data_IF_869851526611
#
_entry.id   IF_869851526611
#
_cell.length_a   1.000
_cell.length_b   1.000
_cell.length_c   1.000
_cell.angle_alpha   90.00
_cell.angle_beta   90.00
_cell.angle_gamma   90.00
#
_symmetry.space_group_name_H-M   'P 1'
#
loop_
_entity.id
_entity.type
_entity.pdbx_description
1 polymer ?
#
# COMPACT_ATOMS: atom_id res chain seq x y z
N UNK A 1 -5.41 -3.78 6.08
CA UNK A 1 -6.84 -4.47 6.68
C UNK A 1 -6.99 -5.80 6.75
N UNK A 2 -7.32 -6.48 7.67
CA UNK A 2 -7.13 -8.06 7.60
C UNK A 2 -8.16 -8.66 6.76
N UNK A 3 -8.52 -10.08 6.16
CA UNK A 3 -8.97 -10.77 5.30
C UNK A 3 -10.24 -10.79 5.84
N UNK A 4 -10.73 -11.09 7.13
CA UNK A 4 -11.75 -11.77 7.85
C UNK A 4 -12.55 -10.22 8.04
N UNK A 5 -11.81 -8.82 8.25
CA UNK A 5 -12.44 -7.86 8.23
C UNK A 5 -13.23 -7.12 7.20
N UNK A 6 -12.66 -7.29 5.35
CA UNK A 6 -12.79 -6.94 4.52
C UNK A 6 -14.59 -7.85 4.50
N UNK A 7 -14.39 -8.95 4.71
CA UNK A 7 -15.33 -9.72 4.37
C UNK A 7 -16.94 -9.33 5.27
N UNK A 8 -16.63 -8.95 6.50
CA UNK A 8 -17.23 -8.24 7.33
C UNK A 8 -17.93 -7.29 7.21
N UNK A 9 -16.91 -6.18 6.21
CA UNK A 9 -17.00 -4.44 6.31
C UNK A 9 -18.03 -4.49 4.49
N UNK A 10 -17.76 -5.78 4.11
CA UNK A 10 -18.49 -6.24 2.74
C UNK A 10 -19.87 -6.19 2.94
N UNK A 11 -20.16 -7.55 3.98
CA UNK A 11 -21.37 -8.23 4.14
C UNK A 11 -22.72 -6.91 5.27
N UNK A 12 -21.60 -6.02 5.80
CA UNK A 12 -21.92 -4.88 6.39
C UNK A 12 -22.98 -3.89 5.42
N UNK A 13 -21.97 -3.31 4.16
CA UNK A 13 -22.18 -2.74 3.53
C UNK A 13 -23.39 -2.63 2.38
N UNK A 14 -23.33 -4.15 2.07
CA UNK A 14 -24.70 -4.92 1.80
C UNK A 14 -26.28 -5.21 2.43
N UNK A 15 -25.91 -5.02 3.53
CA UNK A 15 -27.07 -5.13 4.59
C UNK A 15 -27.03 -3.80 4.48
N UNK A 16 -26.34 -2.70 4.90
CA UNK A 16 -26.83 -1.10 4.81
C UNK A 16 -27.42 -0.83 3.84
N UNK A 17 -27.32 -1.09 2.72
CA UNK A 17 -27.81 -0.35 0.97
C UNK A 17 -29.17 -1.11 1.41
N UNK A 18 -29.95 -1.99 2.00
CA UNK A 18 -31.28 -2.53 1.84
C UNK A 18 -31.88 -1.64 2.65
N UNK A 19 -31.12 -0.42 3.23
CA UNK A 19 -32.37 0.60 4.49
C UNK A 19 -32.33 2.44 3.99
N UNK A 20 -31.58 2.78 2.51
CA UNK A 20 -31.57 3.61 2.16
C UNK A 20 -30.88 4.86 2.92
N UNK A 21 -30.78 6.19 2.97
CA UNK A 21 -30.01 7.05 3.84
C UNK A 21 -30.75 6.76 4.84
N UNK A 22 -29.95 6.77 5.66
CA UNK A 22 -29.86 6.50 7.44
C UNK A 22 -29.78 7.87 7.77
N UNK A 23 -29.97 8.36 9.12
CA UNK A 23 -29.29 8.96 9.94
C UNK A 23 -28.38 8.32 10.90
N UNK A 24 -26.84 9.48 11.21
CA UNK A 24 -25.83 8.86 11.75
C UNK A 24 -26.08 7.83 12.87
N UNK A 25 -27.51 8.23 13.57
CA UNK A 25 -27.83 7.34 15.00
C UNK A 25 -28.36 5.74 14.22
N UNK A 26 -29.02 6.05 13.52
CA UNK A 26 -29.92 4.69 12.71
C UNK A 26 -28.85 4.08 11.79
N UNK A 27 -27.48 4.46 11.56
CA UNK A 27 -26.60 4.13 10.64
C UNK A 27 -25.79 2.88 11.82
N UNK A 28 -25.44 3.36 12.78
CA UNK A 28 -25.12 3.47 14.00
C UNK A 28 -25.80 1.96 14.37
N UNK A 29 -27.52 2.05 15.14
CA UNK A 29 -28.71 1.11 15.44
C UNK A 29 -28.40 -0.33 14.54
N UNK A 30 -28.27 0.23 12.83
CA UNK A 30 -28.13 -0.88 12.09
C UNK A 30 -26.86 -1.75 12.10
N UNK A 31 -25.56 -1.17 12.44
CA UNK A 31 -24.65 -1.78 12.39
C UNK A 31 -23.88 -2.77 13.83
N UNK A 32 -24.87 -2.51 15.02
CA UNK A 32 -25.07 -2.80 15.87
C UNK A 32 -25.95 -4.09 15.99
N UNK A 33 -27.18 -3.93 15.31
CA UNK A 33 -27.88 -5.02 14.41
C UNK A 33 -26.86 -6.35 13.92
N UNK A 34 -26.44 -5.56 12.43
CA UNK A 34 -25.67 -6.80 11.62
C UNK A 34 -24.92 -7.42 12.53
N UNK A 35 -23.94 -6.84 13.77
CA UNK A 35 -22.60 -7.60 14.27
C UNK A 35 -23.41 -8.24 15.50
N UNK A 36 -24.51 -8.07 15.90
CA UNK A 36 -25.06 -9.06 16.84
C UNK A 36 -25.77 -10.51 15.46
N UNK A 37 -26.31 -10.27 14.57
CA UNK A 37 -26.89 -11.11 13.78
C UNK A 37 -25.84 -12.11 13.06
N UNK A 38 -24.59 -10.98 12.99
CA UNK A 38 -23.73 -11.71 12.61
C UNK A 38 -22.32 -13.10 13.54
N UNK A 39 -22.53 -12.28 14.83
CA UNK A 39 -22.19 -13.06 15.70
C UNK A 39 -22.87 -14.31 16.14
N UNK A 40 -24.41 -14.04 15.55
CA UNK A 40 -25.15 -15.50 16.11
C UNK A 40 -25.12 -16.20 15.08
N UNK A 41 -24.70 -15.50 13.96
CA UNK A 41 -24.67 -16.44 12.78
C UNK A 41 -23.15 -17.47 13.10
N UNK A 42 -21.82 -16.37 13.75
CA UNK A 42 -20.94 -17.44 13.35
C UNK A 42 -21.07 -18.26 14.55
N UNK A 43 -22.40 -18.91 15.21
CA UNK A 43 -22.33 -19.79 16.68
C UNK A 43 -22.72 -20.95 15.45
N UNK A 44 -23.59 -20.51 14.27
CA UNK A 44 -24.80 -21.29 13.53
C UNK A 44 -23.77 -21.95 12.89
N UNK A 45 -23.65 -23.54 12.32
CA UNK A 45 -22.87 -24.14 11.20
C UNK A 45 -23.52 -24.12 10.16
N UNK A 46 -23.60 -23.33 9.42
CA UNK A 46 -24.46 -23.69 8.15
C UNK A 46 -23.82 -23.37 6.63
N UNK A 47 -24.36 -23.53 5.58
CA UNK A 47 -23.22 -23.59 4.12
C UNK A 47 -23.19 -22.19 3.95
N UNK A 48 -21.80 -21.94 4.27
CA UNK A 48 -20.79 -20.82 3.28
C UNK A 48 -21.32 -20.65 2.08
N UNK A 49 -22.36 -19.52 1.72
CA UNK A 49 -22.39 -19.06 0.13
C UNK A 49 -20.82 -19.03 -0.68
N UNK A 50 -20.78 -19.39 -1.95
CA UNK A 50 -19.97 -19.60 -2.82
C UNK A 50 -19.98 -19.01 -3.65
N UNK A 51 -19.62 -17.25 -3.50
CA UNK A 51 -19.61 -16.09 -4.00
C UNK A 51 -18.07 -16.20 -4.99
N UNK A 52 -17.54 -15.06 -5.44
CA UNK A 52 -16.34 -14.53 -6.43
C UNK A 52 -15.64 -14.59 -4.67
N UNK A 53 -15.46 -13.49 -4.07
CA UNK A 53 -15.01 -13.75 -3.10
C UNK A 53 -14.42 -14.87 -1.76
N UNK A 54 -15.28 -15.96 -2.03
CA UNK A 54 -14.87 -16.93 -0.93
C UNK A 54 -14.02 -17.60 -1.81
N UNK A 55 -13.99 -17.95 -3.67
CA UNK A 55 -13.12 -18.03 -3.92
C UNK A 55 -11.66 -17.56 -4.14
N UNK A 56 -11.92 -16.35 -3.88
CA UNK A 56 -10.38 -15.17 -3.97
C UNK A 56 -9.92 -15.71 -2.53
N UNK A 57 -10.88 -15.82 -1.71
CA UNK A 57 -10.08 -16.25 0.04
C UNK A 57 -8.78 -17.65 -0.62
N UNK A 58 -9.76 -18.36 -0.59
CA UNK A 58 -9.53 -19.34 -1.43
C UNK A 58 -8.07 -19.90 -2.47
N UNK A 59 -8.07 -18.83 -3.00
CA UNK A 59 -6.98 -18.36 -3.65
C UNK A 59 -5.89 -17.51 -3.14
N UNK A 60 -5.74 -17.31 -2.28
CA UNK A 60 -5.20 -16.16 -1.69
C UNK A 60 -4.43 -16.62 -0.51
N UNK A 61 -5.18 -18.09 0.11
CA UNK A 61 -4.93 -19.03 1.10
C UNK A 61 -3.95 -19.95 1.02
N UNK A 62 -3.78 -20.70 -0.87
CA UNK A 62 -3.90 -22.01 -1.14
C UNK A 62 -1.91 -22.07 -1.48
N UNK A 63 -1.46 -22.52 -0.42
CA UNK A 63 -0.58 -23.17 -0.13
C UNK A 63 0.48 -23.58 -1.60
N UNK A 64 -0.62 -24.13 -2.68
CA UNK A 64 -0.33 -24.70 -4.00
C UNK A 64 -0.46 -23.60 -5.12
N UNK A 65 0.49 -23.01 -5.72
CA UNK A 65 0.09 -22.74 -7.34
C UNK A 65 -1.15 -23.04 -8.24
N UNK A 66 -1.57 -24.03 -7.98
CA UNK A 66 -2.42 -24.72 -9.15
C UNK A 66 -3.65 -24.66 -8.61
N UNK A 67 -3.76 -24.80 -7.32
CA UNK A 67 -4.89 -24.53 -6.33
C UNK A 67 -5.16 -23.28 -6.14
N UNK A 68 -4.45 -22.08 -6.22
CA UNK A 68 -4.47 -20.96 -5.94
C UNK A 68 -5.39 -20.27 -7.03
N UNK A 69 -4.56 -20.60 -8.45
CA UNK A 69 -4.77 -20.57 -10.01
C UNK A 69 -6.33 -20.90 -10.32
N UNK A 70 -6.58 -22.23 -9.62
CA UNK A 70 -8.04 -23.08 -10.17
C UNK A 70 -8.73 -22.01 -9.52
N UNK A 71 -8.82 -21.82 -8.14
CA UNK A 71 -9.57 -20.85 -7.18
C UNK A 71 -9.63 -19.76 -7.55
N UNK A 72 -8.64 -18.92 -8.58
CA UNK A 72 -8.80 -17.73 -8.84
C UNK A 72 -9.77 -17.53 -9.97
N UNK A 73 -9.21 -18.45 -10.60
CA UNK A 73 -10.44 -18.95 -12.15
C UNK A 73 -11.59 -18.60 -12.30
N UNK A 74 -12.26 -19.57 -10.68
CA UNK A 74 -13.52 -19.32 -10.46
C UNK A 74 -14.38 -18.01 -10.06
N UNK A 75 -12.97 -17.25 -9.39
CA UNK A 75 -14.05 -16.16 -8.88
C UNK A 75 -14.29 -15.32 -9.86
N UNK A 76 -12.93 -15.42 -11.25
CA UNK A 76 -13.33 -15.03 -12.75
C UNK A 76 -14.80 -15.88 -13.28
N UNK A 77 -14.71 -16.80 -13.07
CA UNK A 77 -15.93 -17.30 -13.75
C UNK A 77 -17.43 -16.74 -13.26
N UNK A 78 -17.36 -16.37 -11.94
CA UNK A 78 -18.62 -15.71 -10.88
C UNK A 78 -18.92 -14.72 -11.80
N UNK A 79 -17.94 -13.82 -11.62
CA UNK A 79 -17.57 -12.11 -11.63
C UNK A 79 -16.59 -11.85 -12.89
N UNK A 80 -16.27 -11.66 -14.01
CA UNK A 80 -15.91 -11.40 -14.84
C UNK A 80 -14.46 -10.05 -14.86
N UNK A 81 -15.16 -9.65 -13.90
CA UNK A 81 -14.91 -7.96 -13.37
C UNK A 81 -14.23 -7.98 -11.90
N UNK A 82 -13.79 -9.50 -11.13
CA UNK A 82 -13.12 -9.70 -10.55
C UNK A 82 -11.59 -9.04 -10.37
N UNK A 83 -11.04 -7.62 -9.92
CA UNK A 83 -10.33 -7.14 -10.61
C UNK A 83 -8.62 -8.06 -9.29
N UNK A 84 -9.05 -8.52 -8.05
CA UNK A 84 -8.31 -8.74 -7.67
C UNK A 84 -7.60 -10.35 -7.71
N UNK A 85 -8.85 -11.09 -8.46
CA UNK A 85 -8.56 -12.42 -9.18
C UNK A 85 -7.52 -12.53 -10.32
N UNK A 86 -7.83 -11.55 -11.07
CA UNK A 86 -7.18 -10.70 -12.06
C UNK A 86 -6.00 -10.73 -11.78
N UNK A 87 -5.53 -9.90 -11.02
CA UNK A 87 -4.16 -9.46 -10.23
C UNK A 87 -3.46 -10.53 -9.78
N UNK A 88 -4.03 -11.51 -9.20
CA UNK A 88 -3.42 -12.52 -8.34
C UNK A 88 -3.09 -13.52 -9.34
N UNK A 89 -3.91 -13.97 -10.40
CA UNK A 89 -3.59 -14.54 -11.58
C UNK A 89 -2.25 -14.18 -12.36
N UNK A 90 -2.15 -12.81 -12.55
CA UNK A 90 -0.62 -12.38 -12.90
C UNK A 90 0.48 -12.55 -12.54
N UNK A 91 0.34 -12.71 -10.70
CA UNK A 91 1.52 -12.79 -9.59
C UNK A 91 1.50 -14.21 -9.39
N UNK A 92 1.11 -15.08 -10.06
CA UNK A 92 1.51 -16.65 -10.16
C UNK A 92 1.89 -17.21 -11.47
N UNK A 93 2.03 -16.28 -12.59
CA UNK A 93 2.45 -16.72 -13.91
C UNK A 93 4.01 -16.39 -13.67
N UNK A 94 4.51 -17.67 -14.27
CA UNK A 94 6.57 -17.19 -14.67
C UNK A 94 6.33 -16.83 -15.47
N UNK A 95 6.41 -15.13 -15.53
CA UNK A 95 6.46 -14.37 -16.89
C UNK A 95 7.79 -13.38 -16.41
N UNK A 96 8.39 -12.55 -17.13
CA UNK A 96 9.07 -10.66 -17.06
C UNK A 96 8.29 -10.11 -16.35
N UNK A 97 8.92 -9.58 -16.01
CA UNK A 97 8.65 -8.25 -15.32
C UNK A 97 8.33 -7.33 -16.39
N UNK A 98 8.28 -7.41 -17.30
CA UNK A 98 8.09 -6.45 -19.02
C UNK A 98 6.77 -7.02 -19.47
N UNK A 99 6.87 -8.45 -19.09
CA UNK A 99 5.40 -9.31 -19.38
C UNK A 99 3.95 -8.76 -17.93
N UNK A 100 4.82 -8.79 -17.37
CA UNK A 100 3.65 -8.43 -15.83
C UNK A 100 3.13 -7.01 -16.34
N UNK A 101 3.90 -6.23 -16.54
CA UNK A 101 3.37 -4.62 -16.98
C UNK A 101 2.64 -4.75 -17.51
N UNK A 102 2.25 -5.31 -19.17
CA UNK A 102 1.97 -5.35 -20.04
C UNK A 102 0.43 -5.60 -19.89
N UNK A 103 0.34 -7.25 -18.93
CA UNK A 103 -0.86 -7.55 -18.53
C UNK A 103 -1.48 -6.69 -17.00
N UNK A 104 -1.01 -5.84 -16.60
CA UNK A 104 -1.39 -5.08 -15.08
C UNK A 104 -1.82 -3.54 -16.27
N UNK A 105 -1.39 -2.91 -17.32
CA UNK A 105 -1.97 -2.33 -17.87
C UNK A 105 -3.68 -2.68 -18.86
N UNK A 106 -3.06 -3.84 -19.12
CA UNK A 106 -4.62 -4.12 -19.91
C UNK A 106 -5.61 -4.74 -18.86
N UNK A 107 -5.20 -5.47 -17.66
CA UNK A 107 -6.54 -5.34 -16.49
C UNK A 107 -6.54 -4.01 -16.09
N UNK A 108 -5.74 -2.95 -15.43
CA UNK A 108 -5.78 -1.19 -15.10
C UNK A 108 -7.01 -0.70 -16.49
N UNK A 109 -6.62 -0.58 -17.60
CA UNK A 109 -7.24 -0.07 -18.57
C UNK A 109 -9.30 -1.08 -18.44
N UNK A 110 -9.03 -2.38 -18.45
CA UNK A 110 -10.04 -2.99 -18.20
C UNK A 110 -11.27 -2.43 -17.26
N UNK A 111 -10.69 -2.88 -15.50
CA UNK A 111 -11.32 -1.85 -14.31
C UNK A 111 -12.04 -0.90 -14.49
N UNK A 112 -11.03 -0.02 -15.04
CA UNK A 112 -10.98 1.44 -14.80
C UNK A 112 -12.33 1.77 -15.79
N UNK A 113 -12.26 0.89 -16.94
CA UNK A 113 -13.75 1.17 -17.97
C UNK A 113 -14.71 0.53 -17.12
N UNK A 114 -14.80 -0.31 -16.86
CA UNK A 114 -16.02 -1.03 -16.35
C UNK A 114 -15.88 -0.20 -15.04
N UNK A 115 -15.74 0.63 -14.30
CA UNK A 115 -15.88 1.50 -12.76
C UNK A 115 -16.13 2.83 -13.76
N UNK A 116 -15.95 3.33 -14.90
CA UNK A 116 -16.63 4.34 -15.47
C UNK A 116 -18.47 4.43 -15.52
N UNK A 117 -18.34 3.07 -16.32
CA UNK A 117 -19.65 2.55 -17.26
C UNK A 117 -20.77 2.59 -16.14
N UNK A 118 -19.98 2.04 -14.22
CA UNK A 118 -20.57 1.91 -13.08
C UNK A 118 -21.04 3.00 -12.42
N UNK A 119 -20.39 4.36 -13.04
CA UNK A 119 -20.18 5.49 -12.57
C UNK A 119 -19.39 5.56 -11.05
N UNK A 120 -18.59 4.92 -11.33
CA UNK A 120 -17.94 5.08 -9.53
C UNK A 120 -16.93 6.76 -10.04
N UNK A 121 -16.66 6.76 -11.05
CA UNK A 121 -15.79 8.08 -11.62
C UNK A 121 -16.87 9.29 -11.24
N UNK A 122 -17.93 9.33 -10.13
CA UNK A 122 -18.73 10.79 -10.45
C UNK A 122 -17.45 11.42 -8.89
N UNK A 123 -18.36 12.54 -8.93
CA UNK A 123 -17.08 13.47 -8.32
C UNK A 123 -17.35 12.97 -6.78
N UNK A 124 -18.09 12.66 -6.31
CA UNK A 124 -18.25 12.26 -4.98
C UNK A 124 -17.49 11.15 -4.68
N UNK A 125 -17.33 10.42 -5.59
CA UNK A 125 -16.38 9.47 -5.44
C UNK A 125 -14.70 9.25 -5.05
N UNK A 126 -14.35 10.78 -5.55
CA UNK A 126 -13.19 10.39 -6.39
C UNK A 126 -12.45 10.75 -4.38
N UNK A 127 -11.16 10.53 -4.42
CA UNK A 127 -10.35 10.39 -3.12
C UNK A 127 -11.05 9.55 -2.19
N UNK A 128 -11.71 8.96 -2.38
CA UNK A 128 -12.30 8.11 -1.10
C UNK A 128 -12.57 6.20 -2.25
N UNK A 129 -12.04 5.94 -3.01
CA UNK A 129 -12.15 4.66 -3.78
C UNK A 129 -11.62 3.59 -2.73
N UNK A 130 -11.01 4.04 -1.97
CA UNK A 130 -10.30 2.78 -0.98
C UNK A 130 -11.49 2.60 -0.30
N UNK A 131 -12.30 3.35 0.22
CA UNK A 131 -13.30 2.71 1.22
C UNK A 131 -14.94 2.73 0.40
N UNK A 132 -15.01 2.87 -0.99
CA UNK A 132 -15.70 2.05 -1.60
C UNK A 132 -15.20 0.57 -1.78
N UNK A 133 -16.23 -0.59 -1.74
CA UNK A 133 -15.47 -1.97 -2.12
C UNK A 133 -15.19 -2.40 -3.90
N UNK A 134 -15.98 -1.83 -4.38
CA UNK A 134 -16.01 -1.91 -5.76
C UNK A 134 -15.13 -1.45 -6.73
N UNK A 135 -14.24 -0.50 -5.92
CA UNK A 135 -13.13 0.65 -6.48
C UNK A 135 -11.84 0.16 -5.49
N UNK A 136 -11.73 -0.59 -4.60
CA UNK A 136 -10.80 -0.72 -3.77
C UNK A 136 -10.11 -1.92 -4.60
N UNK A 137 -10.47 -3.19 -5.31
CA UNK A 137 -9.19 -3.85 -6.09
C UNK A 137 -8.53 -3.21 -7.09
N UNK A 138 -9.45 -1.44 -7.89
CA UNK A 138 -8.30 -0.96 -8.51
C UNK A 138 -7.39 -0.18 -7.94
N UNK A 139 -7.88 0.46 -6.52
CA UNK A 139 -6.68 0.91 -6.31
C UNK A 139 -5.57 0.04 -5.72
N UNK A 140 -5.47 -1.07 -5.45
CA UNK A 140 -4.63 -2.44 -5.31
C UNK A 140 -3.85 -2.49 -6.81
N UNK A 141 -4.59 -3.14 -7.61
CA UNK A 141 -4.13 -2.88 -8.96
C UNK A 141 -3.11 -1.76 -9.90
N UNK A 142 -3.55 -0.37 -8.98
CA UNK A 142 -2.55 0.53 -9.94
C UNK A 142 -1.19 0.57 -8.78
N UNK A 143 -1.33 0.39 -7.30
CA UNK A 143 -0.85 0.50 -6.61
C UNK A 143 0.73 -1.04 -7.22
N UNK A 144 -0.14 -2.34 -7.20
CA UNK A 144 0.92 -3.72 -7.90
C UNK A 144 1.75 -2.46 -9.06
N UNK A 145 1.18 -2.00 -9.85
CA UNK A 145 1.51 -1.63 -11.15
C UNK A 145 2.77 -0.87 -10.50
N UNK A 146 2.02 0.52 -9.71
CA UNK A 146 3.57 1.14 -9.47
C UNK A 146 4.25 1.02 -8.86
N UNK A 147 4.27 -0.37 -8.08
CA UNK A 147 5.61 -1.07 -7.42
C UNK A 147 6.47 -1.87 -8.62
N UNK A 148 5.78 -2.45 -9.80
CA UNK A 148 6.17 -3.23 -10.66
C UNK A 148 6.84 -2.09 -11.77
N UNK A 149 6.62 -0.75 -12.04
CA UNK A 149 7.26 0.38 -12.52
C UNK A 149 8.65 0.58 -11.68
N UNK A 150 8.47 0.97 -10.62
CA UNK A 150 9.46 1.53 -9.60
C UNK A 150 11.08 0.02 -9.70
N UNK A 151 10.35 -1.13 -9.55
CA UNK A 151 11.32 -2.82 -9.84
C UNK A 151 11.78 -2.58 -11.50
N UNK A 152 10.77 -1.87 -12.31
CA UNK A 152 11.67 -1.89 -13.98
C UNK A 152 12.73 -0.35 -13.78
N UNK A 153 12.64 0.36 -13.05
CA UNK A 153 13.50 1.54 -12.91
C UNK A 153 12.52 2.90 -13.82
N UNK A 154 11.12 2.62 -13.89
CA UNK A 154 10.58 3.14 -14.76
C UNK A 154 9.93 4.27 -13.88
N UNK A 155 10.86 5.07 -13.13
CA UNK A 155 10.20 6.12 -12.12
C UNK A 155 8.90 7.33 -12.29
N UNK A 156 9.27 7.77 -13.94
CA UNK A 156 8.44 8.88 -14.12
C UNK A 156 7.21 8.35 -14.38
N UNK A 157 6.70 7.20 -14.94
CA UNK A 157 5.40 6.88 -14.85
C UNK A 157 5.13 6.32 -13.15
N UNK A 158 5.85 5.71 -13.04
CA UNK A 158 5.47 5.42 -11.53
C UNK A 158 4.77 6.32 -10.66
N UNK A 159 6.12 7.42 -10.83
CA UNK A 159 5.15 9.21 -10.02
C UNK A 159 3.88 9.14 -10.38
N UNK A 160 3.79 9.12 -11.85
CA UNK A 160 2.27 9.19 -12.25
C UNK A 160 1.14 8.55 -11.82
N UNK A 161 1.21 7.28 -11.69
CA UNK A 161 0.60 6.55 -11.50
C UNK A 161 0.45 6.36 -9.79
N UNK A 162 1.40 6.81 -8.86
CA UNK A 162 1.49 6.97 -7.45
C UNK A 162 0.20 8.45 -7.13
N UNK A 163 0.47 9.67 -7.72
CA UNK A 163 0.06 10.70 -7.98
C UNK A 163 -1.99 10.83 -8.28
N UNK A 164 -2.05 9.61 -9.29
CA UNK A 164 -3.22 9.21 -9.52
C UNK A 164 -3.89 8.18 -8.41
N UNK A 165 -3.12 7.74 -8.05
CA UNK A 165 -3.61 7.10 -6.79
C UNK A 165 -4.06 7.58 -5.33
N UNK A 166 -3.02 8.96 -4.96
CA UNK A 166 -3.35 9.95 -3.90
C UNK A 166 -5.07 10.78 -4.35
N UNK A 167 -4.88 10.87 -5.66
CA UNK A 167 -5.92 12.18 -6.27
C UNK A 167 -7.34 10.84 -6.14
N UNK A 168 -6.81 9.79 -5.96
CA UNK A 168 -8.34 8.69 -6.01
C UNK A 168 -8.60 8.47 -4.88
N UNK A 169 -7.62 8.25 -4.16
CA UNK A 169 -7.69 7.96 -2.80
C UNK A 169 -6.56 8.48 -1.45
N UNK A 170 -7.33 9.81 -1.32
CA UNK A 170 -6.87 11.16 -0.54
C UNK A 170 -6.50 10.39 0.88
N UNK A 171 -6.84 9.58 1.20
CA UNK A 171 -6.36 9.15 2.36
C UNK A 171 -5.21 8.35 2.67
N UNK A 172 -4.77 8.09 1.36
CA UNK A 172 -3.72 7.62 1.12
C UNK A 172 -3.75 6.10 2.09
N UNK A 173 -4.37 5.72 2.12
CA UNK A 173 -4.87 4.09 2.54
C UNK A 173 -3.79 3.06 2.23
N UNK A 174 -3.06 3.41 0.76
CA UNK A 174 -2.03 1.80 0.60
C UNK A 174 -0.27 2.57 0.73
N UNK A 175 -0.41 4.07 1.57
CA UNK A 175 0.94 4.07 1.91
C UNK A 175 2.12 5.14 1.10
N UNK A 176 1.06 5.39 -0.32
CA UNK A 176 2.12 5.81 -1.46
C UNK A 176 2.74 6.85 -1.39
N UNK A 177 2.30 7.80 -0.36
CA UNK A 177 2.91 8.95 -0.12
C UNK A 177 4.34 8.49 0.46
N UNK A 178 5.06 7.48 1.27
CA UNK A 178 6.10 7.28 1.19
C UNK A 178 7.29 6.85 -0.11
N UNK A 179 5.95 6.02 -0.77
CA UNK A 179 7.32 5.75 -2.15
C UNK A 179 7.19 7.06 -3.28
N UNK A 180 6.28 7.59 -2.96
CA UNK A 180 5.96 9.41 -3.87
C UNK A 180 7.52 10.10 -3.42
N UNK A 181 7.67 10.20 -2.02
CA UNK A 181 9.01 10.90 -1.30
C UNK A 181 10.17 10.19 -1.57
N UNK A 182 10.40 9.05 -1.54
CA UNK A 182 11.30 8.52 -2.40
C UNK A 182 11.65 8.57 -3.69
N UNK A 183 10.33 8.54 -4.69
CA UNK A 183 10.89 8.99 -5.70
C UNK A 183 11.25 10.41 -5.89
N UNK A 184 10.60 11.17 -5.41
CA UNK A 184 10.73 12.84 -5.51
C UNK A 184 12.27 13.49 -5.30
N UNK A 185 12.95 12.55 -4.51
CA UNK A 185 14.10 12.65 -3.67
C UNK A 185 15.23 11.53 -4.61
N UNK A 186 14.61 10.73 -5.36
CA UNK A 186 15.61 10.26 -6.47
C UNK A 186 15.71 11.45 -7.66
N UNK A 187 14.88 12.18 -8.00
CA UNK A 187 14.17 12.93 -8.97
C UNK A 187 14.84 14.21 -8.77
N UNK A 188 15.49 14.34 -7.28
CA UNK A 188 16.08 15.77 -6.68
C UNK A 188 14.72 17.15 -6.80
N UNK A 189 13.46 16.35 -6.60
CA UNK A 189 12.65 17.38 -7.05
C UNK A 189 11.96 17.84 -5.36
N UNK A 190 12.64 18.81 -5.25
CA UNK A 190 12.82 19.83 -3.84
C UNK A 190 11.19 19.83 -3.86
N UNK A 191 10.94 20.67 -4.75
CA UNK A 191 9.28 21.74 -4.59
C UNK A 191 7.94 20.18 -4.45
N UNK A 192 7.96 19.12 -5.32
CA UNK A 192 7.34 18.24 -4.92
C UNK A 192 7.64 17.46 -3.44
N UNK A 193 8.90 17.14 -3.05
CA UNK A 193 9.03 16.78 -2.18
C UNK A 193 8.34 17.67 -0.51
N UNK A 194 8.65 18.68 -1.00
CA UNK A 194 8.10 19.87 0.57
C UNK A 194 6.73 19.80 0.17
N UNK A 195 5.85 19.69 -0.62
CA UNK A 195 4.74 19.74 -1.12
C UNK A 195 3.91 18.22 -0.79
N UNK A 196 4.22 17.32 -0.58
CA UNK A 196 3.79 16.29 0.24
C UNK A 196 4.17 15.99 1.66
N UNK A 197 5.18 16.33 2.08
CA UNK A 197 5.60 16.67 3.37
C UNK A 197 4.60 17.35 4.09
N UNK A 198 4.11 19.45 3.85
CA UNK A 198 3.36 19.73 3.66
C UNK A 198 2.03 19.27 4.00
N UNK A 199 1.13 18.46 3.05
CA UNK A 199 0.05 17.63 2.86
C UNK A 199 -0.35 16.61 3.91
N UNK A 200 0.72 16.09 4.03
CA UNK A 200 0.82 15.17 5.14
C UNK A 200 0.90 15.06 6.44
N UNK A 201 1.97 16.25 6.89
CA UNK A 201 2.20 16.92 8.27
C UNK A 201 2.87 15.62 9.10
N UNK A 202 3.75 14.97 8.19
CA UNK A 202 4.22 13.71 8.99
C UNK A 202 5.73 13.69 9.08
N UNK A 203 6.36 12.93 10.09
CA UNK A 203 8.00 13.01 10.90
C UNK A 203 8.41 11.75 10.58
N UNK A 204 7.43 10.13 10.15
CA UNK A 204 7.67 9.03 9.96
C UNK A 204 9.30 8.94 9.65
N UNK A 205 9.58 7.38 9.53
CA UNK A 205 10.92 7.16 8.91
C UNK A 205 11.03 7.41 7.32
N UNK A 206 9.65 6.83 7.31
CA UNK A 206 9.34 6.75 5.23
C UNK A 206 9.26 8.22 4.72
N UNK A 207 9.29 9.60 5.52
CA UNK A 207 8.94 10.76 4.91
C UNK A 207 10.47 11.14 5.04
N UNK A 208 10.86 10.77 6.77
CA UNK A 208 12.64 11.39 6.77
C UNK A 208 13.55 11.20 6.27
N UNK A 209 13.66 9.67 5.97
CA UNK A 209 14.72 9.44 5.65
C UNK A 209 14.88 9.55 3.49
N UNK A 210 13.79 9.72 2.75
CA UNK A 210 14.28 10.04 1.91
C UNK A 210 14.34 11.88 1.96
N UNK A 211 13.69 12.38 2.41
CA UNK A 211 13.98 13.75 2.83
C UNK A 211 15.35 14.26 3.11
N UNK A 212 16.21 13.08 4.20
CA UNK A 212 17.64 13.88 4.09
C UNK A 212 18.67 12.95 3.14
N UNK A 213 18.23 12.09 2.03
CA UNK A 213 18.96 11.90 0.62
C UNK A 213 18.99 13.17 -0.01
N UNK A 214 17.20 13.27 -0.18
CA UNK A 214 17.02 14.60 -1.12
C UNK A 214 17.95 15.40 -0.93
N UNK A 215 17.82 16.35 0.59
CA UNK A 215 18.36 17.44 0.59
C UNK A 215 19.84 17.41 0.68
N UNK A 216 20.87 16.27 0.52
CA UNK A 216 22.18 15.70 0.80
C UNK A 216 22.54 16.03 -0.88
N UNK A 217 21.96 15.67 -1.95
CA UNK A 217 22.14 15.64 -3.13
C UNK A 217 22.21 16.69 -4.05
N UNK A 218 21.22 18.21 -3.35
CA UNK A 218 20.86 19.59 -3.91
C UNK A 218 21.76 20.16 -3.20
N UNK A 219 22.47 19.49 -2.34
CA UNK A 219 23.74 20.42 -1.37
C UNK A 219 23.24 21.17 -0.29
N UNK A 220 22.15 21.26 0.07
CA UNK A 220 21.50 21.93 1.51
C UNK A 220 21.70 20.62 2.64
N UNK A 221 23.06 20.54 3.15
CA UNK A 221 23.48 20.14 4.10
C UNK A 221 22.74 20.77 5.35
N UNK A 222 22.55 21.57 5.59
CA UNK A 222 21.63 22.12 6.27
C UNK A 222 20.46 21.88 6.79
N UNK A 223 19.51 21.75 5.69
CA UNK A 223 18.29 20.87 5.99
C UNK A 223 18.05 19.20 6.12
N UNK A 224 19.75 18.59 5.35
CA UNK A 224 19.56 16.88 5.21
C UNK A 224 19.96 16.39 6.66
N UNK A 225 20.91 17.82 7.50
CA UNK A 225 21.53 17.63 9.25
C UNK A 225 20.30 18.08 9.54
N UNK A 226 19.06 18.57 9.92
CA UNK A 226 17.83 18.86 10.60
C UNK A 226 17.40 17.56 10.26
N UNK A 227 17.05 17.10 9.42
CA UNK A 227 16.11 15.92 8.96
C UNK A 227 17.04 14.53 9.70
N UNK A 228 18.07 14.88 9.53
CA UNK A 228 18.90 13.29 10.04
C UNK A 228 19.19 13.81 11.84
N UNK A 229 18.83 14.78 12.52
CA UNK A 229 18.15 15.16 13.69
C UNK A 229 17.12 14.47 14.58
N UNK A 230 16.75 14.86 13.72
CA UNK A 230 14.80 14.71 13.74
C UNK A 230 14.53 13.43 14.13
N UNK A 231 15.18 12.33 12.72
CA UNK A 231 14.80 11.05 12.59
C UNK A 231 15.85 10.28 13.89
N UNK A 232 16.78 10.59 13.57
CA UNK A 232 17.55 10.18 15.00
C UNK A 232 16.77 9.98 16.33
N UNK A 233 16.50 11.04 16.60
CA UNK A 233 16.00 11.47 17.55
C UNK A 233 14.66 10.54 18.31
N UNK A 234 13.85 10.37 16.82
CA UNK A 234 12.36 9.61 16.78
C UNK A 234 12.86 8.42 16.83
N UNK A 235 13.80 7.94 16.32
CA UNK A 235 14.30 6.50 16.19
C UNK A 235 15.45 6.43 16.74
N UNK A 236 15.98 5.90 18.03
CA UNK A 236 17.53 5.91 18.62
C UNK A 236 18.30 4.48 17.79
N UNK A 237 17.56 3.81 16.97
CA UNK A 237 17.81 2.71 16.65
C UNK A 237 18.11 2.75 15.28
N UNK A 238 18.13 3.98 14.78
CA UNK A 238 18.89 4.87 13.49
C UNK A 238 20.51 4.60 13.46
N UNK A 239 21.63 4.73 14.79
CA UNK A 239 22.59 5.02 15.04
C UNK A 239 22.98 3.37 14.63
N UNK A 240 22.24 2.08 15.49
CA UNK A 240 22.51 0.94 15.76
C UNK A 240 22.37 0.17 13.95
N UNK A 241 21.43 0.71 13.63
CA UNK A 241 21.04 0.21 12.01
C UNK A 241 22.24 0.57 11.23
N UNK A 242 22.53 1.62 11.01
CA UNK A 242 23.72 2.52 10.11
C UNK A 242 24.71 1.98 10.26
N UNK A 243 25.58 1.54 11.10
CA UNK A 243 26.54 1.35 12.14
C UNK A 243 27.21 0.25 12.26
N UNK A 244 26.12 -0.98 12.55
CA UNK A 244 26.62 -2.34 13.01
C UNK A 244 25.84 -3.22 11.63
N UNK A 245 27.13 -4.08 11.68
CA UNK A 245 25.99 -5.76 10.55
C UNK A 245 25.03 -6.27 11.58
N UNK A 246 24.11 -6.55 10.52
CA UNK A 246 22.85 -6.75 11.17
C UNK A 246 22.63 -8.57 10.95
N UNK A 247 22.29 -8.97 12.20
CA UNK A 247 22.58 -10.45 12.05
C UNK A 247 20.88 -11.00 11.70
N UNK A 248 21.01 -12.49 10.72
CA UNK A 248 19.94 -13.13 10.75
C UNK A 248 18.74 -12.90 11.97
N UNK A 249 19.44 -13.14 13.23
CA UNK A 249 18.44 -12.94 14.13
C UNK A 249 17.95 -11.80 14.63
N UNK A 250 18.72 -10.63 14.65
CA UNK A 250 18.05 -9.22 14.10
C UNK A 250 16.64 -8.96 13.34
N UNK A 251 16.87 -9.66 12.02
CA UNK A 251 15.75 -9.83 10.89
C UNK A 251 14.62 -9.98 11.27
N UNK A 252 14.91 -11.33 11.86
CA UNK A 252 13.80 -11.95 12.42
C UNK A 252 12.89 -11.26 13.97
N UNK A 253 14.02 -11.01 14.81
CA UNK A 253 13.53 -10.42 15.60
C UNK A 253 12.38 -8.92 15.28
N UNK A 254 12.83 -8.42 14.76
CA UNK A 254 12.69 -6.85 14.20
C UNK A 254 11.51 -6.94 13.01
N UNK A 255 11.06 -8.38 12.50
CA UNK A 255 10.56 -8.83 11.40
C UNK A 255 8.66 -8.05 12.28
N UNK A 256 7.91 -7.03 10.73
CA UNK A 256 6.77 -6.97 11.46
C UNK A 256 5.66 -7.64 10.66
N UNK A 257 6.01 -9.17 11.30
CA UNK A 257 4.80 -10.12 10.97
C UNK A 257 3.14 -9.92 10.94
N UNK A 258 2.80 -8.80 12.20
CA UNK A 258 1.40 -7.93 12.71
C UNK A 258 1.31 -6.29 12.05
N UNK A 259 1.77 -6.31 11.15
CA UNK A 259 1.86 -4.98 10.47
C UNK A 259 2.88 -3.95 10.90
N UNK A 260 2.56 -2.49 10.40
CA UNK A 260 3.70 -1.73 10.48
C UNK A 260 3.66 -0.51 11.94
N UNK A 261 5.00 -1.17 12.62
CA UNK A 261 5.24 -0.72 13.39
C UNK A 261 5.98 1.32 13.64
N UNK A 262 5.03 1.80 13.73
CA UNK A 262 5.94 3.58 13.76
C UNK A 262 7.64 3.52 15.02
N UNK A 263 8.05 4.14 14.53
CA UNK A 263 9.46 4.61 15.33
C UNK A 263 10.15 3.53 16.23
N UNK A 264 10.22 2.02 14.92
CA UNK A 264 10.89 1.32 15.58
C UNK A 264 12.00 0.47 14.60
N UNK A 265 13.53 -0.11 14.55
CA UNK A 265 14.33 -0.42 13.68
C UNK A 265 13.24 -1.37 12.45
N UNK A 266 12.52 -1.98 12.53
CA UNK A 266 11.52 -2.43 11.69
C UNK A 266 10.81 -1.81 10.82
N UNK A 267 10.39 -0.71 11.10
CA UNK A 267 10.04 0.47 10.56
C UNK A 267 11.36 1.09 9.31
N UNK A 268 12.36 1.31 10.29
CA UNK A 268 13.83 1.62 9.39
C UNK A 268 13.96 0.43 8.13
N UNK A 269 14.27 -0.47 8.73
CA UNK A 269 14.05 -1.48 7.59
C UNK A 269 13.15 -1.79 6.69
N UNK A 270 12.10 -1.64 6.83
CA UNK A 270 11.54 -1.49 5.70
C UNK A 270 11.42 -0.74 5.00
N UNK A 271 11.85 0.92 5.38
CA UNK A 271 12.15 2.09 4.63
C UNK A 271 13.21 1.92 3.87
N UNK A 272 14.58 1.53 4.02
CA UNK A 272 15.82 0.95 3.58
C UNK A 272 15.45 0.03 2.48
N UNK A 273 14.70 -0.88 2.80
CA UNK A 273 14.12 -1.50 1.80
C UNK A 273 13.76 -1.49 0.52
N UNK A 274 12.24 -0.46 0.93
CA UNK A 274 11.66 0.31 -0.35
C UNK A 274 12.52 0.99 -1.10
N UNK A 275 13.76 1.85 -0.12
CA UNK A 275 14.07 2.86 -1.09
C UNK A 275 15.73 2.46 -1.85
N UNK A 276 15.77 1.25 -1.70
CA UNK A 276 17.33 0.66 -1.96
C UNK A 276 17.31 1.97 -3.40
N UNK A 277 16.79 1.62 -4.36
CA UNK A 277 16.99 2.62 -5.94
C UNK A 277 17.78 3.71 -5.40
N UNK A 278 16.62 4.64 -4.67
CA UNK A 278 17.78 5.56 -3.68
C UNK A 278 19.08 5.91 -2.80
N UNK A 279 19.10 4.78 -2.61
CA UNK A 279 20.41 4.40 -1.49
C UNK A 279 21.57 3.94 -2.83
N UNK A 280 21.22 3.54 -3.80
CA UNK A 280 21.98 2.74 -4.60
C UNK A 280 22.72 4.65 -5.56
N UNK A 281 21.98 4.91 -5.86
CA UNK A 281 21.88 6.14 -6.45
C UNK A 281 23.01 7.45 -5.37
N UNK A 282 23.17 7.09 -4.24
CA UNK A 282 23.05 8.33 -3.47
C UNK A 282 24.30 7.55 -2.09
N UNK A 283 25.30 6.75 -2.90
CA UNK A 283 26.45 6.23 -1.38
C UNK A 283 26.40 7.06 -0.71
N UNK A 284 27.32 8.33 -1.28
CA UNK A 284 27.50 9.54 -0.83
C UNK A 284 26.90 9.80 0.16
N UNK A 285 25.64 9.88 0.13
CA UNK A 285 24.62 10.19 1.54
C UNK A 285 24.83 9.59 2.74
N UNK A 286 24.72 7.94 1.93
CA UNK A 286 25.37 6.93 3.53
C UNK A 286 26.27 7.22 4.06
N UNK A 287 27.22 7.31 3.30
CA UNK A 287 28.48 7.38 4.24
C UNK A 287 28.70 9.35 4.81
N UNK A 288 27.81 10.06 4.63
CA UNK A 288 27.88 11.46 4.94
C UNK A 288 27.06 11.02 6.01
N UNK A 289 25.76 10.62 5.63
CA UNK A 289 24.87 10.22 6.96
C UNK A 289 25.80 9.14 8.42
N UNK A 290 26.36 8.62 8.31
CA UNK A 290 26.96 7.98 9.44
C UNK A 290 28.61 8.78 9.71
N UNK A 291 28.99 9.43 9.13
CA UNK A 291 30.09 10.84 9.34
C UNK A 291 29.46 11.43 10.51
N UNK A 292 27.93 11.89 10.29
CA UNK A 292 27.23 12.56 11.13
C UNK A 292 26.50 12.42 12.14
N UNK A 293 26.30 11.09 11.97
CA UNK A 293 25.66 10.61 13.66
C UNK A 293 26.84 9.67 14.14
N UNK A 294 28.13 9.96 13.80
CA UNK A 294 29.23 9.46 14.86
C UNK A 294 29.22 10.75 15.63
N UNK A 295 29.25 11.81 15.24
CA UNK A 295 29.07 13.12 16.07
C UNK A 295 27.76 13.80 16.70
N UNK A 296 26.90 12.65 16.78
CA UNK A 296 25.70 13.35 17.66
C UNK A 296 25.76 11.50 18.60
#
# INVERSE_FOLDING_TARGET
MNRDTEKIFRELQEYLDQFGKLSEEETKEKIDEFMKQYNDKLVQDGPVEKDQWYYLDLAMEAENVKVARKNAQKALTIDPYCTDAELLLIDLMDITPEEAKKRFEKLIKKTEKHLEEEGYFAEENIGSFYMINETRPYIRALTTYMDDLIGLGKFRLAIRTGVNIIRLNQNDNMGIRYDLMALHAFMEDVSSAEGLLAAYEEESAGMLFPLILLYYKVDDYSKARKYLKLLARKNPDLKKLMMEELTDEDFDQNAMPFGYAMDTIGELMDVINRTMFLIDSSVGAMLWMKSELSKM
#
